data_IF_267412303181
#
_entry.id   IF_267412303181
#
_cell.length_a   1.000
_cell.length_b   1.000
_cell.length_c   1.000
_cell.angle_alpha   90.00
_cell.angle_beta   90.00
_cell.angle_gamma   90.00
#
_symmetry.space_group_name_H-M   'P 1'
#
loop_
_entity.id
_entity.type
_entity.pdbx_description
1 polymer ?
#
# COMPACT_ATOMS: atom_id res chain seq x y z
N UNK A 1 -5.65 -13.10 6.02
CA UNK A 1 -5.02 -13.58 5.00
C UNK A 1 -3.66 -13.74 5.36
N UNK A 2 -3.00 -14.91 4.34
CA UNK A 2 -1.85 -15.13 4.89
C UNK A 2 -1.05 -14.26 4.00
N UNK A 3 0.42 -13.95 4.02
CA UNK A 3 1.03 -13.00 2.55
C UNK A 3 1.70 -14.43 2.20
N UNK A 4 1.76 -14.68 1.09
CA UNK A 4 2.50 -15.92 0.71
C UNK A 4 3.73 -15.41 -0.57
N UNK A 5 4.81 -16.16 -1.43
CA UNK A 5 5.84 -15.06 -2.41
C UNK A 5 4.84 -15.67 -3.31
N UNK A 6 3.92 -16.27 -3.56
CA UNK A 6 2.86 -16.15 -4.86
C UNK A 6 2.03 -15.23 -4.79
N UNK A 7 1.46 -14.24 -3.82
CA UNK A 7 0.59 -13.52 -3.88
C UNK A 7 0.77 -11.67 -4.75
N UNK A 8 0.11 -11.46 -5.30
CA UNK A 8 0.58 -10.41 -6.03
C UNK A 8 0.77 -9.17 -5.25
N UNK A 9 1.78 -8.59 -5.70
CA UNK A 9 2.01 -7.05 -4.73
C UNK A 9 0.81 -6.08 -4.63
N UNK A 10 0.13 -5.60 -5.76
CA UNK A 10 -1.24 -5.19 -5.59
C UNK A 10 -1.88 -5.37 -4.68
N UNK A 11 -2.40 -6.79 -4.04
CA UNK A 11 -3.28 -7.44 -3.53
C UNK A 11 -3.26 -7.61 -1.85
N UNK A 12 -1.38 -7.73 -2.13
CA UNK A 12 -1.18 -7.26 -0.93
C UNK A 12 -1.23 -5.81 0.19
N UNK A 13 -0.72 -4.78 -1.06
CA UNK A 13 -1.28 -3.42 -0.39
C UNK A 13 -2.46 -3.11 -0.69
N UNK A 14 -3.28 -3.57 -1.30
CA UNK A 14 -5.00 -3.41 -1.19
C UNK A 14 -4.79 -3.89 0.16
N UNK A 15 -5.11 -5.09 0.85
CA UNK A 15 -5.19 -5.85 1.47
C UNK A 15 -4.59 -5.10 2.83
N UNK A 16 -3.26 -4.38 3.13
CA UNK A 16 -2.62 -3.70 3.75
C UNK A 16 -2.40 -2.57 3.54
N UNK A 17 -3.03 -1.73 3.04
CA UNK A 17 -1.73 -0.36 2.83
C UNK A 17 -0.98 0.01 3.52
N UNK A 18 -0.62 -0.39 5.16
CA UNK A 18 0.31 -0.10 5.43
C UNK A 18 1.74 -0.73 4.96
N UNK A 19 1.67 -1.57 4.41
CA UNK A 19 2.58 -2.35 3.64
C UNK A 19 3.03 -1.47 2.46
N UNK A 20 2.46 -0.80 1.90
CA UNK A 20 2.46 0.24 0.56
C UNK A 20 4.41 0.81 1.38
N UNK A 21 4.12 1.22 2.12
CA UNK A 21 5.41 1.42 3.37
C UNK A 21 6.86 1.35 3.19
N UNK A 22 6.28 -0.47 3.26
CA UNK A 22 7.70 -1.01 3.35
C UNK A 22 7.60 -1.26 1.80
N UNK A 23 7.30 -1.45 0.64
CA UNK A 23 7.45 -1.52 -0.93
C UNK A 23 8.10 -0.20 -1.24
N UNK A 24 7.67 1.23 -0.71
CA UNK A 24 8.84 2.42 -0.65
C UNK A 24 9.86 2.35 0.02
N UNK A 25 10.30 2.12 0.78
CA UNK A 25 11.29 2.13 1.67
C UNK A 25 12.29 1.18 1.25
N UNK A 26 11.79 -0.28 0.69
CA UNK A 26 12.92 -1.08 -0.26
C UNK A 26 12.75 -0.48 -2.03
N UNK A 27 12.66 0.18 -2.34
CA UNK A 27 12.33 0.88 -3.74
C UNK A 27 11.28 -0.43 -4.18
N UNK A 28 10.67 -1.06 -4.09
CA UNK A 28 9.70 -1.64 -5.10
C UNK A 28 8.51 -1.02 -5.46
N UNK A 29 8.63 -1.32 -7.01
CA UNK A 29 6.96 -0.59 -7.76
C UNK A 29 6.22 -1.97 -7.36
N UNK A 30 5.22 -1.12 -6.92
CA UNK A 30 3.95 -1.85 -6.41
C UNK A 30 2.82 -1.49 -6.86
N UNK A 31 3.23 0.29 -7.66
CA UNK A 31 2.17 0.90 -8.23
C UNK A 31 1.76 0.35 -9.55
N UNK A 32 2.82 0.61 -10.83
CA UNK A 32 2.53 0.22 -12.02
C UNK A 32 3.07 -1.25 -12.26
N UNK A 33 4.36 -1.50 -11.22
CA UNK A 33 4.68 -3.18 -11.03
C UNK A 33 3.80 -4.36 -10.19
N UNK A 34 2.91 -3.45 -9.68
CA UNK A 34 2.35 -4.13 -8.91
C UNK A 34 1.53 -5.56 -9.19
N UNK A 35 1.04 -6.01 -10.62
CA UNK A 35 0.93 -7.18 -11.29
C UNK A 35 1.63 -8.39 -11.69
N UNK A 36 2.74 -8.29 -10.69
CA UNK A 36 3.57 -9.47 -10.55
C UNK A 36 3.70 -9.74 -9.29
N UNK A 37 3.94 -11.13 -9.07
CA UNK A 37 3.98 -12.15 -7.98
C UNK A 37 5.34 -11.19 -7.00
N UNK A 38 4.67 -11.48 -5.78
CA UNK A 38 5.94 -10.97 -4.47
C UNK A 38 7.13 -11.51 -4.87
N UNK A 39 7.23 -12.66 -4.79
CA UNK A 39 8.74 -13.03 -5.40
C UNK A 39 9.60 -12.38 -6.29
N UNK A 40 8.84 -11.79 -7.88
CA UNK A 40 9.34 -11.70 -8.53
C UNK A 40 9.59 -10.06 -8.67
N UNK A 41 8.70 -9.30 -8.02
CA UNK A 41 8.92 -8.02 -7.59
C UNK A 41 11.08 -8.05 -6.76
N UNK A 42 10.67 -8.94 -5.67
CA UNK A 42 11.44 -8.90 -5.15
C UNK A 42 13.29 -9.46 -5.25
N UNK A 43 13.14 -10.57 -6.05
CA UNK A 43 14.23 -11.08 -6.99
C UNK A 43 14.86 -10.22 -7.93
N UNK A 44 14.00 -9.09 -8.67
CA UNK A 44 14.70 -7.88 -9.77
C UNK A 44 15.22 -6.87 -9.02
N UNK A 45 15.20 -6.92 -7.28
CA UNK A 45 15.99 -6.35 -6.79
C UNK A 45 16.71 -6.86 -5.48
N UNK A 46 17.12 -8.43 -6.13
CA UNK A 46 18.05 -8.76 -4.65
C UNK A 46 17.69 -8.55 -3.52
N UNK A 47 15.98 -8.75 -3.34
CA UNK A 47 15.70 -8.74 -1.58
C UNK A 47 15.35 -10.29 -1.66
N UNK A 48 15.44 -10.75 -0.54
CA UNK A 48 15.66 -12.26 0.00
C UNK A 48 13.45 -12.21 0.45
N UNK A 49 13.01 -12.95 -0.16
CA UNK A 49 11.50 -13.13 -0.23
C UNK A 49 11.08 -13.12 1.26
N UNK A 50 11.87 -14.05 1.67
CA UNK A 50 11.28 -14.91 2.76
C UNK A 50 11.30 -14.15 4.11
N UNK A 51 12.16 -13.21 4.09
CA UNK A 51 12.56 -12.33 5.00
C UNK A 51 11.65 -10.87 4.64
N UNK A 52 11.13 -10.36 3.72
CA UNK A 52 10.22 -9.68 3.13
C UNK A 52 9.15 -9.69 3.43
N UNK A 53 8.42 -10.73 2.97
CA UNK A 53 7.09 -11.85 3.80
C UNK A 53 7.03 -11.99 5.16
N UNK A 54 8.48 -12.12 6.29
CA UNK A 54 8.01 -12.06 7.67
C UNK A 54 7.96 -10.51 8.07
N UNK A 55 8.81 -9.51 7.20
CA UNK A 55 8.46 -8.40 7.42
C UNK A 55 7.11 -7.60 7.45
N UNK A 56 6.57 -8.06 6.07
CA UNK A 56 5.12 -7.78 5.99
C UNK A 56 4.00 -8.38 6.85
N UNK A 57 4.42 -9.88 7.12
CA UNK A 57 3.31 -10.56 8.60
C UNK A 57 3.90 -9.85 9.85
N UNK A 58 4.81 -8.88 9.93
CA UNK A 58 5.13 -8.66 11.14
C UNK A 58 3.99 -7.24 11.30
N UNK A 59 3.82 -6.85 10.25
CA UNK A 59 2.90 -5.28 10.08
C UNK A 59 1.61 -5.70 10.32
N UNK A 60 1.22 -7.07 10.39
CA UNK A 60 -0.52 -7.52 10.63
C UNK A 60 -0.55 -7.69 11.95
N UNK A 61 0.16 -6.96 13.15
CA UNK A 61 0.06 -7.85 14.08
C UNK A 61 -0.26 -6.31 14.59
N UNK A 62 -0.43 -4.75 13.71
CA UNK A 62 -0.64 -3.71 14.54
C UNK A 62 -1.81 -2.99 13.84
N UNK A 63 -2.94 -3.33 13.70
CA UNK A 63 -4.43 -3.52 13.04
C UNK A 63 -5.01 -3.77 13.58
N UNK A 64 -5.26 -2.91 14.59
CA UNK A 64 -6.87 -2.78 14.94
C UNK A 64 -7.71 -2.08 14.32
N UNK A 65 -8.61 -2.77 13.51
CA UNK A 65 -9.68 -2.41 12.72
C UNK A 65 -9.95 -0.90 12.57
N UNK A 66 -10.30 -0.40 11.61
CA UNK A 66 -11.06 0.78 10.94
C UNK A 66 -11.23 0.93 9.80
N UNK A 67 -12.01 0.31 9.47
CA UNK A 67 -12.71 0.52 7.69
C UNK A 67 -11.66 0.76 6.59
N UNK A 68 -11.51 -0.10 5.64
CA UNK A 68 -11.76 -0.14 4.48
C UNK A 68 -12.54 0.97 4.00
N UNK A 69 -12.49 2.38 3.38
CA UNK A 69 -13.19 3.13 2.42
C UNK A 69 -13.52 2.51 0.84
N UNK A 70 -13.52 1.42 0.75
CA UNK A 70 -13.48 0.67 -0.48
C UNK A 70 -14.97 0.08 -1.18
N UNK A 71 -16.07 1.17 -0.66
CA UNK A 71 -17.80 1.14 -1.01
C UNK A 71 -17.82 2.52 -1.26
N UNK A 72 -17.06 3.43 -1.51
CA UNK A 72 -17.19 4.50 -2.16
C UNK A 72 -18.30 4.44 -3.69
N UNK A 73 -19.15 5.06 -4.01
CA UNK A 73 -19.77 5.62 -5.28
C UNK A 73 -18.76 6.30 -5.85
N UNK A 74 -18.51 6.47 -7.26
CA UNK A 74 -17.80 6.94 -7.74
C UNK A 74 -18.04 9.11 -7.60
N UNK A 75 -18.96 8.90 -7.75
CA UNK A 75 -19.03 10.78 -6.67
C UNK A 75 -18.67 10.95 -5.71
N UNK A 76 -18.82 9.54 -4.27
CA UNK A 76 -17.67 9.88 -3.16
C UNK A 76 -16.43 10.25 -2.72
N UNK A 77 -15.71 8.97 -4.05
CA UNK A 77 -14.62 9.00 -4.47
C UNK A 77 -13.92 10.55 -4.65
N UNK A 78 -14.50 10.62 -5.78
CA UNK A 78 -13.99 12.13 -6.16
C UNK A 78 -13.96 13.24 -5.37
N UNK A 79 -15.28 13.42 -4.57
CA UNK A 79 -15.31 14.41 -3.45
C UNK A 79 -14.19 13.96 -2.42
N UNK A 80 -14.02 12.84 -1.51
CA UNK A 80 -12.86 12.58 -1.07
C UNK A 80 -11.10 12.72 -1.76
N UNK A 81 -11.12 12.65 -3.28
CA UNK A 81 -9.88 13.25 -2.96
C UNK A 81 -9.73 14.49 -3.42
N UNK A 82 -10.56 15.20 -3.35
CA UNK A 82 -10.45 16.94 -3.60
C UNK A 82 -10.44 17.04 -1.91
N UNK A 83 -11.42 16.76 -1.02
CA UNK A 83 -11.17 16.99 0.33
C UNK A 83 -9.68 16.70 0.55
N UNK A 84 -9.07 15.59 0.71
CA UNK A 84 -7.46 15.49 1.32
C UNK A 84 -6.50 15.90 0.35
N UNK A 85 -6.96 16.77 -0.32
CA UNK A 85 -6.21 17.47 -1.57
C UNK A 85 -6.00 19.16 -1.03
N UNK A 86 -7.50 19.40 -0.61
CA UNK A 86 -7.60 20.95 -0.01
C UNK A 86 -6.85 21.17 0.74
N UNK A 87 -6.64 20.14 2.22
CA UNK A 87 -5.90 20.74 3.30
C UNK A 87 -5.02 20.79 3.70
N UNK A 88 -3.82 20.69 1.90
CA UNK A 88 -2.62 21.47 1.97
C UNK A 88 -2.64 22.70 1.54
N UNK A 89 -3.46 23.13 0.54
CA UNK A 89 -3.44 24.39 -0.28
C UNK A 89 -3.65 25.18 0.74
N UNK A 90 -4.62 25.25 1.82
CA UNK A 90 -4.87 26.68 2.96
C UNK A 90 -4.15 26.88 3.59
N UNK A 91 -2.67 26.56 3.61
CA UNK A 91 -1.78 26.68 4.61
C UNK A 91 -0.72 27.67 3.73
N UNK A 92 -0.89 28.03 2.81
CA UNK A 92 0.11 29.30 2.38
C UNK A 92 -1.03 30.57 1.49
N UNK A 93 -1.93 31.14 2.18
CA UNK A 93 -2.64 32.19 1.92
C UNK A 93 -2.81 32.84 3.18
N UNK A 94 -2.02 32.96 4.09
CA UNK A 94 -1.90 33.74 5.43
C UNK A 94 -0.66 34.83 5.50
N UNK A 95 -0.61 36.04 4.13
CA UNK A 95 -0.19 36.60 4.44
C UNK A 95 -0.59 37.44 3.41
#
# INVERSE_FOLDING_TARGET
>A
MNISADSFVKEVVKSNFKTARLFQDYNIDYCCGGNKPLEAALQGKKLDADFFINLLNRQKKNVNMTETPLDLNRKDLIAYIIKTQCIILKTSQEE
#
